data_IF_933783110954
#
_entry.id   IF_933783110954
#
_cell.length_a   1.000
_cell.length_b   1.000
_cell.length_c   1.000
_cell.angle_alpha   90.00
_cell.angle_beta   90.00
_cell.angle_gamma   90.00
#
_symmetry.space_group_name_H-M   'P 1'
#
loop_
_entity.id
_entity.type
_entity.pdbx_description
1 polymer ?
#
# COMPACT_ATOMS: atom_id res chain seq x y z
N UNK A 1 -19.83 22.84 -2.76
CA UNK A 1 -19.49 21.64 -1.82
C UNK A 1 -18.52 22.93 -0.56
N UNK A 2 -18.96 22.34 0.38
CA UNK A 2 -18.57 23.53 1.63
C UNK A 2 -17.44 23.04 2.38
N UNK A 3 -16.96 23.76 2.76
CA UNK A 3 -15.74 23.60 3.44
C UNK A 3 -15.89 22.38 4.41
N UNK A 4 -16.95 21.92 5.14
CA UNK A 4 -17.34 21.43 6.45
C UNK A 4 -17.37 19.94 5.77
N UNK A 5 -18.19 19.84 3.98
CA UNK A 5 -18.41 18.43 3.71
C UNK A 5 -17.31 18.23 2.97
N UNK A 6 -16.04 18.47 2.68
CA UNK A 6 -14.93 18.11 2.19
C UNK A 6 -13.99 17.62 3.33
N UNK A 7 -14.06 18.17 4.43
CA UNK A 7 -13.36 17.88 5.93
C UNK A 7 -13.56 16.48 5.95
N UNK A 8 -15.34 16.20 6.67
CA UNK A 8 -15.77 15.13 6.48
C UNK A 8 -15.69 14.20 5.93
N UNK A 9 -15.49 14.22 4.77
CA UNK A 9 -15.13 13.29 4.03
C UNK A 9 -13.74 13.00 3.69
N UNK A 10 -12.90 14.01 4.12
CA UNK A 10 -11.15 13.40 4.67
C UNK A 10 -11.55 12.78 5.95
N UNK A 11 -11.99 12.97 6.16
CA UNK A 11 -12.23 12.59 7.67
C UNK A 11 -12.53 11.01 7.64
N UNK A 12 -13.53 10.59 7.17
CA UNK A 12 -13.91 9.46 6.63
C UNK A 12 -13.06 8.90 5.99
N UNK A 13 -12.68 9.13 4.84
CA UNK A 13 -11.09 9.04 4.62
C UNK A 13 -10.35 8.25 4.83
N UNK A 14 -9.86 8.65 6.23
CA UNK A 14 -8.47 8.64 6.74
C UNK A 14 -8.48 7.39 7.67
N UNK A 15 -9.60 7.77 8.14
CA UNK A 15 -10.34 6.42 9.35
C UNK A 15 -10.02 5.40 8.17
N UNK A 16 -10.87 4.96 6.84
CA UNK A 16 -10.77 3.85 6.02
C UNK A 16 -9.44 3.36 5.69
N UNK A 17 -8.15 4.33 5.65
CA UNK A 17 -7.41 4.14 5.82
C UNK A 17 -6.14 3.70 6.67
N UNK A 18 -6.71 4.20 7.99
CA UNK A 18 -5.85 4.02 8.73
C UNK A 18 -6.50 2.36 9.35
N UNK A 19 -7.71 1.88 9.04
CA UNK A 19 -8.42 0.23 9.22
C UNK A 19 -7.62 -0.60 8.40
N UNK A 20 -6.53 -0.54 7.48
CA UNK A 20 -5.37 -1.36 6.49
C UNK A 20 -3.90 -1.04 7.35
N UNK A 21 -3.30 0.04 8.14
CA UNK A 21 -2.47 0.15 8.71
C UNK A 21 -2.23 -0.79 10.17
N UNK A 22 -1.48 -1.85 9.61
CA UNK A 22 -1.22 -2.96 10.32
C UNK A 22 -0.19 -2.54 11.68
N UNK A 23 0.00 -0.78 11.49
CA UNK A 23 0.62 -0.61 13.25
C UNK A 23 -0.09 -0.02 14.24
N UNK A 24 -1.65 0.59 13.71
CA UNK A 24 -2.50 1.55 14.20
C UNK A 24 -3.80 0.37 15.35
N UNK A 25 -3.51 0.91 16.03
CA UNK A 25 -4.26 -0.03 17.53
C UNK A 25 -5.58 -0.01 16.85
N UNK A 26 -6.77 -0.75 17.25
CA UNK A 26 -8.07 -1.01 17.69
C UNK A 26 -8.50 -0.19 18.42
N UNK A 27 -7.60 0.27 19.50
CA UNK A 27 -7.85 1.52 20.84
C UNK A 27 -7.57 2.87 20.15
N UNK A 28 -6.83 2.72 19.59
CA UNK A 28 -6.98 4.38 18.71
C UNK A 28 -7.77 4.61 17.49
N UNK A 29 -8.75 3.62 17.00
CA UNK A 29 -9.38 3.84 16.44
C UNK A 29 -10.40 3.81 16.76
N UNK A 30 -10.71 3.58 17.73
CA UNK A 30 -12.16 3.50 18.97
C UNK A 30 -12.14 5.15 19.46
N UNK A 31 -10.37 5.31 19.87
CA UNK A 31 -10.64 6.81 20.59
C UNK A 31 -10.63 7.73 19.62
N UNK A 32 -10.38 7.70 18.50
CA UNK A 32 -10.51 8.50 17.14
C UNK A 32 -12.03 8.50 16.84
N UNK A 33 -13.19 7.75 16.50
CA UNK A 33 -14.62 7.33 16.76
C UNK A 33 -15.02 8.36 17.46
N UNK A 34 -14.92 8.21 18.39
CA UNK A 34 -15.40 9.06 19.60
C UNK A 34 -15.17 10.55 19.77
N UNK A 35 -14.29 10.79 19.75
CA UNK A 35 -13.71 12.47 19.55
C UNK A 35 -14.25 12.74 18.46
N UNK A 36 -14.03 12.29 17.04
CA UNK A 36 -14.59 12.73 15.69
C UNK A 36 -16.05 12.92 15.65
N UNK A 37 -17.29 12.13 16.40
CA UNK A 37 -18.31 11.96 16.97
C UNK A 37 -18.57 13.35 17.55
N UNK A 38 -17.82 13.49 18.97
CA UNK A 38 -18.28 14.72 19.77
C UNK A 38 -17.89 16.03 18.73
N UNK A 39 -16.84 15.98 18.24
CA UNK A 39 -16.46 17.12 17.54
C UNK A 39 -17.50 17.74 16.18
N UNK A 40 -17.89 16.82 15.46
CA UNK A 40 -18.73 16.65 14.51
C UNK A 40 -19.76 15.76 14.18
N UNK A 41 -21.10 16.19 14.69
CA UNK A 41 -22.36 15.37 14.77
C UNK A 41 -22.36 14.65 14.05
N UNK A 42 -22.25 15.29 12.75
CA UNK A 42 -22.97 14.92 11.04
C UNK A 42 -21.66 13.89 10.72
N UNK A 43 -20.54 13.04 10.98
CA UNK A 43 -20.00 12.47 10.44
C UNK A 43 -19.52 10.98 10.50
N UNK A 44 -21.05 10.67 11.26
CA UNK A 44 -21.73 9.30 11.04
C UNK A 44 -23.09 9.39 10.69
N UNK A 45 -22.96 8.15 9.63
CA UNK A 45 -24.03 7.62 9.36
C UNK A 45 -25.27 7.03 10.44
N UNK A 46 -26.46 7.05 10.49
CA UNK A 46 -27.48 6.17 10.82
C UNK A 46 -26.46 4.97 10.08
N UNK A 47 -26.66 3.46 11.07
CA UNK A 47 -26.64 2.32 10.34
C UNK A 47 -27.84 2.06 9.66
N UNK A 48 -27.08 1.69 8.48
CA UNK A 48 -28.20 1.00 6.94
C UNK A 48 -27.67 -0.58 6.59
N UNK A 49 -28.69 -0.97 6.35
CA UNK A 49 -28.16 -2.47 5.49
C UNK A 49 -29.08 -2.69 4.44
N UNK A 50 -29.09 -3.18 3.39
CA UNK A 50 -30.24 -2.89 2.05
C UNK A 50 -29.32 -3.76 1.03
N UNK A 51 -30.03 -4.44 0.17
CA UNK A 51 -29.59 -4.93 -1.38
C UNK A 51 -28.08 -4.52 -1.86
N UNK A 52 -28.18 -3.21 -1.31
CA UNK A 52 -26.63 -2.55 -1.76
C UNK A 52 -25.76 -2.98 -0.69
N UNK A 53 -25.78 -2.83 0.71
CA UNK A 53 -25.61 -2.50 1.80
C UNK A 53 -25.36 -4.09 2.70
N UNK A 54 -24.21 -4.76 2.66
CA UNK A 54 -23.86 -6.07 3.12
C UNK A 54 -24.57 -5.81 4.64
N UNK A 55 -24.95 -6.79 5.52
CA UNK A 55 -25.70 -6.83 7.05
C UNK A 55 -24.00 -7.13 7.53
N UNK A 56 -24.08 -6.45 8.67
CA UNK A 56 -23.06 -6.88 9.77
C UNK A 56 -23.28 -8.42 10.41
N UNK A 57 -22.79 -9.23 9.97
CA UNK A 57 -22.35 -10.50 10.32
C UNK A 57 -21.99 -11.00 11.79
N UNK A 58 -22.26 -11.04 13.17
CA UNK A 58 -22.20 -10.97 14.16
C UNK A 58 -21.46 -12.47 14.38
N UNK A 59 -21.32 -13.50 13.52
CA UNK A 59 -20.58 -14.50 14.23
C UNK A 59 -19.15 -14.89 13.13
N UNK A 60 -17.94 -15.41 14.18
CA UNK A 60 -17.02 -15.14 13.74
C UNK A 60 -16.48 -16.23 12.36
N UNK A 61 -17.41 -17.69 12.49
CA UNK A 61 -17.28 -18.62 11.86
C UNK A 61 -17.03 -17.81 10.40
N UNK A 62 -17.96 -16.55 10.28
CA UNK A 62 -18.35 -16.16 8.48
C UNK A 62 -17.22 -14.95 8.62
N UNK A 63 -16.58 -14.46 9.61
CA UNK A 63 -15.40 -13.37 9.72
C UNK A 63 -14.23 -14.01 8.99
N UNK A 64 -14.06 -14.09 7.39
CA UNK A 64 -13.02 -14.09 6.82
C UNK A 64 -12.61 -12.85 6.10
N UNK A 65 -11.64 -12.95 5.07
CA UNK A 65 -10.69 -11.36 4.91
C UNK A 65 -11.83 -10.59 3.71
N UNK A 66 -12.64 -12.09 3.08
CA UNK A 66 -13.34 -11.24 1.79
C UNK A 66 -14.85 -10.36 2.59
N UNK A 67 -15.24 -10.86 3.71
CA UNK A 67 -16.22 -10.33 4.85
C UNK A 67 -15.62 -8.89 4.92
N UNK A 68 -14.38 -9.14 5.42
CA UNK A 68 -13.95 -8.07 6.24
C UNK A 68 -13.73 -7.00 4.89
N UNK A 69 -13.20 -7.19 3.84
CA UNK A 69 -13.13 -6.21 2.70
C UNK A 69 -14.67 -5.71 1.93
N UNK A 70 -15.46 -6.67 2.20
CA UNK A 70 -16.91 -6.28 1.76
C UNK A 70 -17.64 -5.43 3.10
N UNK A 71 -17.15 -5.91 3.81
CA UNK A 71 -17.84 -4.82 5.46
C UNK A 71 -16.94 -3.31 5.05
N UNK A 72 -16.21 -3.88 4.33
CA UNK A 72 -15.50 -2.19 5.01
C UNK A 72 -15.84 -1.28 3.61
N UNK A 73 -16.27 -1.92 2.15
CA UNK A 73 -16.58 -0.95 0.78
C UNK A 73 -18.11 -0.25 1.69
N UNK A 74 -18.78 -1.45 2.17
CA UNK A 74 -19.56 -0.84 2.99
C UNK A 74 -19.70 0.32 3.56
N UNK A 75 -18.76 0.52 3.83
CA UNK A 75 -18.59 1.65 5.16
C UNK A 75 -18.10 2.74 4.36
N UNK A 76 -17.69 2.43 3.13
CA UNK A 76 -17.37 3.40 1.71
C UNK A 76 -18.88 4.49 1.78
N UNK A 77 -19.88 3.77 1.79
CA UNK A 77 -21.06 4.51 1.53
C UNK A 77 -22.09 4.63 2.28
N UNK A 78 -21.65 4.23 3.84
CA UNK A 78 -22.42 4.35 5.24
C UNK A 78 -21.32 4.24 6.09
N UNK A 79 -20.88 5.41 6.54
CA UNK A 79 -20.15 5.63 7.75
C UNK A 79 -20.39 5.50 9.01
N UNK A 80 -21.06 4.60 9.43
CA UNK A 80 -22.00 4.35 10.41
C UNK A 80 -21.17 3.62 11.71
N UNK A 81 -21.01 4.21 12.95
CA UNK A 81 -20.88 3.77 14.18
C UNK A 81 -20.45 2.53 13.98
N UNK A 82 -21.62 1.36 14.17
CA UNK A 82 -21.79 0.11 14.26
C UNK A 82 -21.04 -0.49 13.14
N UNK A 83 -20.95 -0.20 11.75
CA UNK A 83 -20.26 -0.97 10.79
C UNK A 83 -18.62 -0.69 11.26
N UNK A 84 -17.93 0.69 11.87
CA UNK A 84 -16.72 1.18 12.13
C UNK A 84 -16.05 0.08 12.63
N UNK A 85 -17.00 0.01 13.81
CA UNK A 85 -16.44 -0.66 15.38
C UNK A 85 -16.30 -2.25 14.87
N UNK A 86 -16.88 -2.61 14.31
CA UNK A 86 -17.68 -4.40 14.02
C UNK A 86 -16.22 -4.04 12.94
N UNK A 87 -15.84 -3.03 11.78
CA UNK A 87 -14.37 -3.56 11.29
C UNK A 87 -13.39 -3.39 11.83
N UNK A 88 -13.24 -3.07 13.44
CA UNK A 88 -11.89 -2.98 14.50
C UNK A 88 -12.17 -3.83 14.88
N UNK A 89 -13.22 -4.60 15.48
CA UNK A 89 -13.30 -6.27 16.02
C UNK A 89 -12.99 -7.55 14.98
N UNK A 90 -13.65 -7.42 13.73
CA UNK A 90 -13.19 -8.02 12.81
C UNK A 90 -11.59 -8.16 12.60
N UNK A 91 -10.95 -7.37 12.18
CA UNK A 91 -9.49 -6.84 12.45
C UNK A 91 -8.64 -7.57 13.50
N UNK A 92 -9.18 -6.75 14.93
CA UNK A 92 -8.89 -7.34 15.71
C UNK A 92 -8.46 -8.74 15.68
N UNK A 93 -9.72 -9.53 15.44
CA UNK A 93 -9.64 -11.08 15.60
C UNK A 93 -8.83 -11.49 14.84
N UNK A 94 -8.35 -10.73 13.18
CA UNK A 94 -7.48 -11.33 12.57
C UNK A 94 -5.92 -11.22 12.73
N UNK A 95 -5.86 -10.21 13.43
CA UNK A 95 -4.22 -9.72 14.43
C UNK A 95 -4.14 -10.97 15.10
N UNK A 96 -5.40 -11.41 16.22
CA UNK A 96 -5.15 -12.66 16.88
C UNK A 96 -4.98 -13.88 16.47
N UNK A 97 -5.39 -14.23 15.24
CA UNK A 97 -5.27 -15.50 14.76
C UNK A 97 -4.25 -15.54 13.64
N UNK A 98 -3.56 -14.42 13.84
CA UNK A 98 -2.09 -14.25 12.95
C UNK A 98 -2.22 -13.90 11.56
N UNK A 99 -3.48 -13.11 10.87
CA UNK A 99 -3.60 -13.02 9.53
C UNK A 99 -2.89 -12.37 8.91
N UNK A 100 -1.87 -12.85 8.00
CA UNK A 100 -1.13 -12.49 7.26
C UNK A 100 -1.91 -10.96 6.64
N UNK A 101 -1.12 -10.12 7.13
CA UNK A 101 -1.93 -7.93 6.36
C UNK A 101 -2.40 -7.47 7.70
N UNK A 102 -2.06 -8.40 8.98
CA UNK A 102 -3.01 -7.78 9.69
C UNK A 102 -2.23 -7.56 11.08
N UNK A 103 -1.36 -8.62 10.97
CA UNK A 103 -0.26 -8.22 12.56
C UNK A 103 0.55 -7.26 12.32
N UNK A 104 0.56 -6.49 13.99
CA UNK A 104 1.79 -5.08 13.54
C UNK A 104 2.72 -6.18 12.98
N UNK A 105 4.38 -5.32 12.53
CA UNK A 105 5.21 -5.99 12.42
C UNK A 105 5.78 -5.20 13.35
N UNK A 106 6.88 -6.28 14.47
CA UNK A 106 7.86 -5.57 15.15
C UNK A 106 8.94 -4.56 14.97
N UNK A 107 8.79 -3.72 15.70
CA UNK A 107 9.94 -2.25 15.72
C UNK A 107 11.10 -3.22 16.07
N UNK A 108 12.06 -3.47 14.96
CA UNK A 108 13.12 -3.81 15.34
C UNK A 108 14.24 -2.94 15.95
N UNK A 109 14.65 -2.37 16.94
CA UNK A 109 15.50 -1.48 17.75
C UNK A 109 16.60 -2.10 17.39
N UNK A 110 17.18 -1.12 16.62
CA UNK A 110 19.48 -1.83 17.03
C UNK A 110 19.39 -1.52 15.49
N UNK A 111 20.13 -1.20 15.09
CA UNK A 111 20.96 0.18 15.45
C UNK A 111 21.30 1.57 14.10
N UNK A 112 21.84 2.31 14.75
CA UNK A 112 22.10 3.60 14.19
C UNK A 112 23.32 3.16 13.13
N UNK A 113 23.08 3.23 11.97
CA UNK A 113 23.61 3.50 10.48
C UNK A 113 23.30 4.88 10.05
N UNK A 114 23.71 6.47 10.74
CA UNK A 114 23.75 7.53 9.82
C UNK A 114 23.86 7.59 8.29
N UNK A 115 23.59 7.10 7.29
CA UNK A 115 23.75 7.60 6.07
C UNK A 115 22.77 9.32 5.51
N UNK A 116 22.53 10.00 5.87
CA UNK A 116 22.22 10.95 5.13
C UNK A 116 21.98 10.74 3.98
N UNK A 117 20.92 10.86 3.17
CA UNK A 117 20.78 11.18 2.14
C UNK A 117 21.48 11.71 1.29
N UNK A 118 22.28 11.11 0.81
CA UNK A 118 23.35 11.83 -0.61
C UNK A 118 22.32 11.21 -1.74
N UNK A 119 21.38 12.08 -2.38
CA UNK A 119 20.92 12.02 -4.14
C UNK A 119 22.01 11.82 -5.38
N UNK A 120 22.68 11.30 -4.98
CA UNK A 120 24.12 11.12 -6.24
C UNK A 120 23.95 9.68 -6.45
N UNK A 121 23.56 10.18 -7.92
CA UNK A 121 23.43 9.54 -9.26
C UNK A 121 24.54 8.52 -8.86
N UNK A 122 23.93 7.06 -9.03
CA UNK A 122 24.05 5.94 -9.56
C UNK A 122 23.34 5.87 -10.97
N UNK A 123 24.22 6.17 -12.06
CA UNK A 123 24.65 5.91 -13.60
C UNK A 123 25.46 5.11 -13.34
N UNK A 124 24.41 3.41 -12.85
CA UNK A 124 25.59 2.72 -12.74
C UNK A 124 25.34 2.22 -14.47
N UNK A 125 26.39 1.81 -15.49
CA UNK A 125 26.14 1.30 -16.55
C UNK A 125 25.73 -0.26 -16.35
N UNK A 126 24.88 -0.59 -17.45
CA UNK A 126 23.47 -1.31 -17.79
C UNK A 126 24.46 -2.83 -16.91
N UNK A 127 24.20 -3.24 -16.15
CA UNK A 127 23.82 -4.91 -16.58
C UNK A 127 23.26 -5.16 -17.47
N UNK A 128 23.93 -6.10 -18.63
CA UNK A 128 23.53 -5.57 -20.31
C UNK A 128 21.74 -6.58 -19.60
N UNK A 129 20.78 -6.01 -19.92
CA UNK A 129 19.15 -6.45 -20.02
C UNK A 129 19.33 -7.30 -20.78
N UNK A 130 18.63 -8.65 -20.38
CA UNK A 130 18.93 -9.45 -21.64
C UNK A 130 17.00 -9.35 -21.46
N UNK A 131 16.48 -8.74 -22.75
CA UNK A 131 15.41 -9.14 -23.04
C UNK A 131 14.68 -10.91 -23.43
N UNK A 132 13.39 -10.71 -23.00
CA UNK A 132 12.57 -12.44 -23.40
C UNK A 132 12.87 -12.53 -24.52
N UNK A 133 13.00 -13.70 -25.43
CA UNK A 133 12.64 -14.14 -26.84
C UNK A 133 11.38 -13.32 -27.80
N UNK A 134 11.01 -12.89 -26.96
CA UNK A 134 9.60 -12.42 -27.45
C UNK A 134 9.56 -11.52 -27.81
N UNK A 135 10.08 -10.42 -27.13
CA UNK A 135 10.45 -8.99 -26.62
C UNK A 135 11.10 -8.49 -27.69
N UNK A 136 12.61 -9.66 -27.86
CA UNK A 136 13.67 -9.38 -28.62
C UNK A 136 13.20 -8.93 -30.26
N UNK A 137 12.21 -10.53 -30.82
CA UNK A 137 11.99 -10.75 -31.66
C UNK A 137 10.90 -9.41 -32.26
N UNK A 138 9.78 -8.58 -31.73
CA UNK A 138 9.34 -7.68 -31.95
C UNK A 138 10.01 -6.65 -31.95
N UNK A 139 11.16 -5.94 -31.51
CA UNK A 139 11.94 -5.24 -31.38
C UNK A 139 12.66 -5.15 -32.67
N UNK A 140 13.10 -6.57 -33.27
CA UNK A 140 13.94 -6.52 -33.98
C UNK A 140 13.16 -6.40 -35.69
N UNK A 141 12.22 -6.60 -35.33
CA UNK A 141 11.20 -6.72 -36.28
C UNK A 141 10.72 -5.32 -36.82
N UNK A 142 10.61 -4.25 -35.74
CA UNK A 142 10.54 -2.85 -36.05
C UNK A 142 9.19 -2.66 -35.68
N UNK A 143 8.13 -2.99 -35.92
CA UNK A 143 6.55 -2.86 -35.76
C UNK A 143 6.18 -1.91 -34.18
N UNK A 144 5.92 -1.10 -33.83
CA UNK A 144 5.53 -0.45 -32.73
C UNK A 144 4.06 -1.10 -32.52
N UNK A 145 3.18 -1.62 -32.64
CA UNK A 145 2.55 -2.23 -32.44
C UNK A 145 2.39 -3.79 -31.87
N UNK A 146 3.32 -4.81 -32.56
CA UNK A 146 4.12 -5.61 -31.86
C UNK A 146 4.92 -5.66 -30.36
N UNK A 147 5.89 -4.94 -30.96
CA UNK A 147 6.52 -4.23 -29.38
C UNK A 147 5.92 -3.77 -28.18
N UNK A 148 4.91 -3.32 -28.53
CA UNK A 148 3.61 -2.62 -27.15
C UNK A 148 3.17 -3.68 -26.98
N UNK A 149 2.91 -4.79 -27.49
CA UNK A 149 2.08 -5.98 -27.50
C UNK A 149 2.64 -6.70 -26.60
N UNK A 150 3.91 -7.08 -27.18
CA UNK A 150 4.74 -8.18 -26.20
C UNK A 150 5.72 -6.99 -24.71
N UNK A 151 5.12 -5.78 -24.75
CA UNK A 151 5.99 -5.05 -23.46
C UNK A 151 4.40 -5.43 -22.75
N UNK A 152 3.51 -5.38 -23.27
CA UNK A 152 2.07 -5.71 -22.69
C UNK A 152 1.58 -7.22 -21.80
N UNK A 153 2.03 -8.05 -22.81
CA UNK A 153 2.34 -9.71 -22.43
C UNK A 153 3.39 -10.03 -21.09
N UNK A 154 4.89 -8.97 -21.18
CA UNK A 154 5.34 -9.24 -19.55
C UNK A 154 4.80 -8.36 -18.57
N UNK A 155 3.90 -7.22 -18.89
CA UNK A 155 3.31 -6.74 -18.10
C UNK A 155 2.12 -7.58 -17.06
N UNK A 156 1.34 -8.29 -17.94
CA UNK A 156 0.97 -9.06 -17.54
C UNK A 156 1.14 -10.50 -16.65
N UNK A 157 2.73 -10.87 -16.45
CA UNK A 157 3.58 -11.81 -16.45
C UNK A 157 3.54 -12.08 -15.30
N UNK A 158 3.16 -12.66 -14.04
CA UNK A 158 3.42 -12.19 -12.75
C UNK A 158 4.44 -13.12 -12.20
N UNK A 159 5.42 -13.98 -13.23
CA UNK A 159 6.82 -14.25 -13.25
C UNK A 159 8.43 -12.92 -13.13
N UNK A 160 7.25 -12.20 -13.65
CA UNK A 160 8.23 -10.53 -14.42
C UNK A 160 8.24 -9.06 -13.04
N UNK A 161 9.65 -9.07 -12.95
CA UNK A 161 9.25 -8.13 -11.63
C UNK A 161 9.31 -6.87 -12.12
N UNK A 162 9.09 -5.70 -11.57
CA UNK A 162 8.56 -4.06 -11.57
C UNK A 162 9.98 -3.87 -12.30
N UNK A 163 11.11 -4.54 -11.73
CA UNK A 163 12.73 -4.08 -11.99
C UNK A 163 12.73 -4.43 -13.46
N UNK A 164 12.28 -5.69 -13.94
CA UNK A 164 12.71 -6.34 -14.81
C UNK A 164 11.66 -5.17 -16.19
N UNK A 165 10.63 -5.02 -15.66
CA UNK A 165 9.41 -4.53 -16.74
C UNK A 165 10.09 -2.96 -17.05
N UNK A 166 10.39 -2.25 -15.88
CA UNK A 166 11.48 -0.98 -16.14
C UNK A 166 12.32 -1.39 -17.25
N UNK A 167 12.98 -2.09 -16.89
CA UNK A 167 14.66 -2.31 -17.86
C UNK A 167 13.79 -2.96 -19.49
N UNK A 168 13.05 -4.10 -19.62
CA UNK A 168 12.05 -4.30 -20.72
C UNK A 168 11.82 -2.52 -21.38
N UNK A 169 11.04 -2.14 -20.84
CA UNK A 169 10.47 -0.98 -21.33
C UNK A 169 11.68 0.33 -21.99
N UNK A 170 12.78 0.19 -21.19
CA UNK A 170 13.95 1.21 -21.40
C UNK A 170 14.86 0.97 -22.30
N UNK A 171 15.06 -0.40 -22.82
CA UNK A 171 15.79 -0.85 -23.70
C UNK A 171 14.94 -1.19 -24.96
N UNK A 172 13.76 -1.23 -25.29
CA UNK A 172 12.77 -1.11 -26.11
C UNK A 172 12.66 0.25 -26.77
N UNK A 173 12.52 1.05 -25.95
CA UNK A 173 12.72 2.50 -26.40
C UNK A 173 14.17 2.96 -27.18
N UNK A 174 15.31 2.67 -26.04
CA UNK A 174 16.48 2.77 -26.41
C UNK A 174 17.12 2.49 -28.46
N UNK A 175 15.98 1.31 -28.92
CA UNK A 175 15.94 0.83 -29.94
C UNK A 175 15.10 1.21 -30.96
N UNK A 176 13.52 1.54 -30.50
CA UNK A 176 12.07 1.89 -31.24
C UNK A 176 11.99 3.77 -30.78
N UNK A 177 12.67 4.82 -31.11
CA UNK A 177 12.37 6.25 -30.96
C UNK A 177 10.64 6.36 -30.91
N UNK A 178 10.27 5.88 -32.13
CA UNK A 178 8.50 6.08 -31.83
C UNK A 178 7.33 5.10 -31.37
N UNK A 179 8.36 4.15 -30.27
CA UNK A 179 7.69 2.80 -29.19
C UNK A 179 6.82 3.86 -28.68
N UNK A 180 6.99 4.98 -28.27
CA UNK A 180 6.26 5.70 -27.25
C UNK A 180 5.23 6.91 -27.29
N UNK A 181 4.29 7.13 -27.30
CA UNK A 181 3.03 8.43 -27.12
C UNK A 181 3.18 9.41 -26.08
N UNK A 182 3.20 10.54 -26.41
CA UNK A 182 2.90 11.62 -25.39
C UNK A 182 1.82 11.08 -24.66
N UNK A 183 2.03 11.44 -23.04
CA UNK A 183 1.04 10.92 -22.21
C UNK A 183 -0.32 12.06 -22.77
N UNK A 184 -1.27 11.58 -22.67
CA UNK A 184 -2.75 12.21 -23.02
C UNK A 184 -3.79 11.83 -21.98
N UNK A 185 -4.62 12.55 -21.65
CA UNK A 185 -6.00 12.04 -21.14
C UNK A 185 -6.68 12.44 -22.46
N UNK A 186 -7.50 11.33 -22.49
CA UNK A 186 -8.30 10.93 -23.64
C UNK A 186 -9.65 11.06 -23.33
N UNK A 187 -10.78 11.30 -24.15
CA UNK A 187 -12.10 10.62 -24.02
C UNK A 187 -12.21 9.06 -23.80
N UNK A 188 -11.35 8.25 -24.03
CA UNK A 188 -11.57 6.88 -23.80
C UNK A 188 -10.18 6.09 -22.78
N UNK A 189 -9.20 7.17 -22.26
CA UNK A 189 -8.41 7.16 -21.49
C UNK A 189 -8.54 8.29 -20.10
N UNK A 190 -8.94 8.16 -19.28
CA UNK A 190 -8.94 8.77 -17.89
C UNK A 190 -7.64 9.14 -17.37
N UNK A 191 -7.20 10.10 -17.10
CA UNK A 191 -6.50 10.43 -16.26
C UNK A 191 -5.46 9.73 -15.13
N UNK A 192 -4.46 9.59 -14.77
CA UNK A 192 -3.59 8.96 -13.57
C UNK A 192 -4.35 9.20 -12.67
N UNK A 193 -4.66 8.30 -11.84
CA UNK A 193 -5.16 8.68 -10.01
C UNK A 193 -4.05 8.32 -9.54
N UNK A 194 -3.69 9.38 -8.60
CA UNK A 194 -2.12 9.24 -7.83
C UNK A 194 -2.29 9.15 -6.81
N UNK A 195 -4.03 8.11 -6.23
CA UNK A 195 -4.75 7.82 -5.00
C UNK A 195 -4.25 6.17 -4.67
N UNK A 196 -3.44 5.84 -4.45
CA UNK A 196 -3.08 4.64 -3.85
C UNK A 196 -3.95 3.67 -3.95
N UNK A 197 -5.12 4.62 -3.16
CA UNK A 197 -6.52 3.55 -2.56
C UNK A 197 -7.36 3.51 -3.38
N UNK A 198 -7.37 4.13 -4.49
CA UNK A 198 -8.14 3.59 -5.58
C UNK A 198 -7.30 2.36 -6.52
N UNK A 199 -6.11 2.23 -6.21
CA UNK A 199 -5.30 1.07 -7.25
C UNK A 199 -5.23 -0.11 -6.42
N UNK A 200 -7.03 -0.50 -7.41
CA UNK A 200 -7.75 -1.43 -6.83
C UNK A 200 -7.27 -2.82 -8.30
N UNK A 201 -7.85 -4.11 -7.98
CA UNK A 201 -7.74 -4.89 -9.65
C UNK A 201 -8.62 -4.09 -10.19
N UNK A 202 -9.64 -3.67 -10.51
CA UNK A 202 -10.20 -3.21 -11.74
C UNK A 202 -9.73 -2.11 -12.11
N UNK A 203 -9.15 -1.02 -11.30
CA UNK A 203 -8.15 0.56 -11.77
C UNK A 203 -7.12 -0.31 -12.82
N UNK A 204 -6.60 -1.03 -12.23
CA UNK A 204 -4.94 -1.75 -13.17
C UNK A 204 -5.77 -2.25 -14.21
N UNK A 205 -7.06 -2.99 -14.17
CA UNK A 205 -7.95 -3.46 -15.78
C UNK A 205 -7.82 -2.53 -16.60
N UNK A 206 -8.56 -1.45 -15.77
CA UNK A 206 -9.01 -0.04 -16.36
C UNK A 206 -7.91 0.38 -17.32
N UNK A 207 -6.80 0.79 -16.52
CA UNK A 207 -5.34 1.24 -16.84
C UNK A 207 -4.30 0.54 -17.96
N UNK A 208 -5.10 -1.14 -18.00
CA UNK A 208 -4.02 -1.72 -19.37
C UNK A 208 -4.94 -1.30 -20.75
N UNK A 209 -6.35 -1.07 -20.22
CA UNK A 209 -7.10 -0.71 -21.68
C UNK A 209 -6.57 0.73 -21.62
N UNK A 210 -6.55 1.33 -20.92
CA UNK A 210 -6.27 2.66 -21.40
C UNK A 210 -4.88 3.00 -22.17
N UNK A 211 -3.81 2.30 -21.54
CA UNK A 211 -1.97 1.68 -22.44
C UNK A 211 -2.65 0.97 -23.71
N UNK A 212 -3.27 0.77 -23.91
CA UNK A 212 -4.05 0.46 -25.22
C UNK A 212 -3.88 1.40 -26.13
N UNK A 213 -4.84 2.59 -25.77
CA UNK A 213 -5.58 3.74 -26.77
C UNK A 213 -4.34 4.83 -26.22
N UNK A 214 -3.37 4.90 -25.27
CA UNK A 214 -1.94 5.71 -25.34
C UNK A 214 -0.94 4.98 -24.61
N UNK A 215 -0.11 4.41 -25.45
CA UNK A 215 1.20 4.00 -25.21
C UNK A 215 2.04 5.18 -24.94
N UNK A 216 1.66 5.31 -23.66
CA UNK A 216 2.98 6.19 -23.04
C UNK A 216 4.04 5.54 -21.57
N UNK A 217 4.75 6.13 -21.57
CA UNK A 217 5.82 5.91 -20.45
C UNK A 217 5.34 6.17 -19.16
N UNK A 218 5.03 7.12 -18.86
CA UNK A 218 3.64 7.75 -17.74
C UNK A 218 2.57 6.27 -17.21
N UNK A 219 2.10 6.14 -18.32
CA UNK A 219 0.73 4.73 -18.20
C UNK A 219 1.45 3.53 -18.06
N UNK A 220 2.72 2.89 -18.75
CA UNK A 220 3.28 1.97 -18.63
C UNK A 220 3.65 2.12 -17.01
N UNK A 221 4.66 2.73 -17.04
CA UNK A 221 5.39 3.04 -15.11
C UNK A 221 4.16 3.14 -13.84
N UNK A 222 3.55 3.59 -14.34
CA UNK A 222 1.79 3.72 -13.38
C UNK A 222 1.35 2.36 -13.19
N UNK A 223 0.88 1.52 -14.28
CA UNK A 223 0.66 0.38 -14.38
C UNK A 223 1.89 -0.98 -13.24
N UNK A 224 3.18 -0.39 -13.89
CA UNK A 224 4.22 -1.03 -12.81
C UNK A 224 4.22 -1.04 -11.46
N UNK A 225 3.64 0.23 -11.16
CA UNK A 225 3.48 0.60 -9.64
C UNK A 225 2.33 0.25 -8.97
N UNK A 226 1.03 -0.23 -9.57
CA UNK A 226 -0.11 -0.42 -9.41
C UNK A 226 0.16 -2.46 -9.28
N UNK A 227 0.53 -2.57 -10.35
CA UNK A 227 0.97 -4.02 -10.36
C UNK A 227 2.18 -4.55 -8.73
N UNK A 228 3.23 -3.64 -8.77
CA UNK A 228 3.54 -3.87 -7.40
C UNK A 228 2.45 -3.90 -5.93
N UNK A 229 2.06 -2.53 -5.95
CA UNK A 229 1.50 -2.71 -4.73
C UNK A 229 0.66 -3.53 -4.70
N UNK A 230 -0.46 -3.62 -5.46
CA UNK A 230 -1.26 -5.28 -5.56
C UNK A 230 -0.61 -6.24 -4.86
N UNK A 231 0.71 -6.62 -5.27
CA UNK A 231 1.70 -7.48 -4.81
C UNK A 231 1.82 -7.20 -3.99
N UNK A 232 2.28 -6.45 -3.10
CA UNK A 232 2.59 -5.75 -1.69
C UNK A 232 1.21 -6.56 -0.54
N UNK A 233 0.36 -5.73 -1.34
CA UNK A 233 -1.69 -6.33 -0.79
C UNK A 233 -1.62 -7.88 -0.44
N UNK A 234 -0.66 -8.39 -1.41
CA UNK A 234 -1.07 -10.04 -1.13
C UNK A 234 -2.30 -10.59 -2.63
N UNK A 235 -2.93 -9.15 -3.09
CA UNK A 235 -4.01 -10.31 -4.23
C UNK A 235 -3.87 -10.70 -4.90
N UNK A 236 -5.08 -12.15 -5.28
CA UNK A 236 -5.14 -12.77 -6.60
C UNK A 236 -5.04 -12.48 -7.24
N UNK A 237 -4.21 -13.13 -7.96
CA UNK A 237 -3.88 -12.91 -9.48
C UNK A 237 -2.81 -11.89 -9.89
N UNK A 238 -1.95 -11.31 -8.57
CA UNK A 238 -1.37 -10.44 -8.55
C UNK A 238 0.61 -11.11 -8.14
N UNK A 239 -0.10 -11.86 -7.17
CA UNK A 239 1.22 -12.47 -6.34
C UNK A 239 1.75 -13.00 -6.97
N UNK A 240 3.30 -12.88 -7.07
CA UNK A 240 4.71 -13.24 -7.57
C UNK A 240 4.38 -14.80 -7.97
N UNK A 241 4.69 -15.23 -8.80
CA UNK A 241 4.69 -16.76 -9.38
C UNK A 241 6.35 -17.14 -9.56
N UNK A 242 7.00 -17.91 -8.54
CA UNK A 242 8.39 -18.44 -8.61
C UNK A 242 8.63 -19.44 -10.10
N UNK A 243 9.44 -18.41 -11.20
CA UNK A 243 9.90 -18.99 -11.95
C UNK A 243 10.38 -20.71 -11.46
N UNK A 244 9.43 -21.69 -12.43
CA UNK A 244 10.52 -22.42 -12.11
C UNK A 244 12.01 -22.82 -12.42
N UNK A 245 11.76 -23.47 -10.94
CA UNK A 245 13.37 -23.32 -10.53
C UNK A 245 14.17 -24.69 -11.55
N UNK A 246 14.78 -25.02 -12.45
CA UNK A 246 15.36 -26.51 -12.50
C UNK A 246 16.04 -26.81 -11.55
N UNK A 247 15.69 -28.11 -11.01
CA UNK A 247 16.52 -28.35 -9.75
C UNK A 247 17.67 -28.26 -9.98
N UNK A 248 18.68 -28.01 -9.42
CA UNK A 248 19.76 -27.92 -9.11
C UNK A 248 20.34 -28.19 -7.69
N UNK A 249 20.79 -29.92 -7.67
CA UNK A 249 21.32 -30.41 -6.09
C UNK A 249 22.26 -29.59 -5.61
N UNK A 250 22.44 -30.33 -4.45
CA UNK A 250 23.60 -30.15 -3.45
C UNK A 250 23.40 -28.67 -1.95
N UNK A 251 22.79 -29.41 -1.00
CA UNK A 251 23.34 -29.78 0.26
C UNK A 251 24.93 -29.08 0.56
N UNK A 252 24.95 -28.10 1.33
CA UNK A 252 26.01 -28.61 2.69
C UNK A 252 25.73 -27.50 3.91
N UNK A 253 25.74 -27.70 5.30
CA UNK A 253 25.42 -27.14 6.53
C UNK A 253 27.33 -26.52 6.90
N UNK A 254 27.00 -25.62 7.92
CA UNK A 254 28.28 -25.42 8.35
C UNK A 254 28.19 -24.45 9.91
N UNK A 255 28.52 -25.01 10.89
CA UNK A 255 27.94 -24.98 12.07
C UNK A 255 28.60 -23.65 13.23
N UNK A 256 27.85 -23.80 14.35
CA UNK A 256 27.58 -23.20 15.25
C UNK A 256 29.12 -23.07 15.97
N UNK A 257 29.70 -21.79 16.65
CA UNK A 257 30.28 -21.46 17.53
C UNK A 257 30.33 -20.50 18.47
N UNK A 258 29.52 -20.07 19.63
CA UNK A 258 30.20 -20.28 21.00
C UNK A 258 30.84 -18.84 21.19
N UNK A 259 30.21 -18.17 22.18
CA UNK A 259 30.37 -16.89 23.18
C UNK A 259 31.59 -17.17 23.80
N UNK A 260 32.05 -16.40 24.55
CA UNK A 260 32.54 -15.78 25.81
C UNK A 260 32.07 -14.85 26.39
N UNK A 261 31.41 -15.06 27.74
CA UNK A 261 30.79 -13.97 28.60
C UNK A 261 32.08 -13.27 29.26
N UNK A 262 31.61 -11.26 29.72
CA UNK A 262 32.64 -10.51 30.61
C UNK A 262 31.69 -10.17 31.48
N UNK A 263 31.80 -10.35 32.51
CA UNK A 263 30.45 -9.42 33.63
C UNK A 263 31.37 -8.14 34.41
N UNK A 264 30.93 -7.55 34.34
CA UNK A 264 29.98 -6.40 35.36
C UNK A 264 29.24 -5.07 35.56
N UNK A 265 29.01 -5.47 36.62
CA UNK A 265 28.11 -4.20 37.40
C UNK A 265 28.95 -2.75 38.53
N UNK A 266 27.96 -2.03 38.98
CA UNK A 266 27.11 -1.22 39.04
C UNK A 266 26.99 0.36 39.39
N UNK A 267 26.04 0.63 39.38
CA UNK A 267 25.15 1.84 40.11
C UNK A 267 24.90 3.20 39.80
N UNK A 268 23.65 3.31 39.12
CA UNK A 268 23.05 4.58 39.72
C UNK A 268 22.97 5.98 39.97
N UNK A 269 22.29 7.29 40.04
CA UNK A 269 21.21 7.52 39.28
C UNK A 269 21.67 9.66 39.06
N UNK A 270 20.81 9.82 38.21
CA UNK A 270 20.67 11.51 38.47
C UNK A 270 19.50 11.93 37.47
N UNK A 271 18.33 12.71 37.44
CA UNK A 271 17.73 12.93 37.01
C UNK A 271 17.80 14.41 36.85
N UNK A 272 17.65 15.18 35.30
CA UNK A 272 17.24 16.47 35.38
C UNK A 272 15.97 16.59 33.86
N UNK A 273 14.96 16.57 34.15
CA UNK A 273 14.03 16.88 33.41
C UNK A 273 13.98 18.25 32.97
N UNK A 274 14.03 18.81 31.80
CA UNK A 274 13.91 19.80 31.09
C UNK A 274 12.49 19.92 30.07
N UNK A 275 11.54 20.11 30.74
CA UNK A 275 10.34 20.31 30.71
C UNK A 275 9.84 20.78 28.49
N UNK A 276 9.37 20.40 27.96
CA UNK A 276 8.80 20.51 26.80
C UNK A 276 7.54 20.64 26.93
N UNK A 277 6.38 21.64 26.20
CA UNK A 277 4.85 21.05 26.84
C UNK A 277 4.59 19.83 26.61
N UNK A 278 4.32 18.92 27.20
CA UNK A 278 3.12 17.71 27.40
C UNK A 278 2.18 17.57 26.28
N UNK A 279 2.75 17.38 24.97
CA UNK A 279 1.49 17.11 23.98
C UNK A 279 1.05 15.70 25.04
N UNK A 280 -0.45 15.63 24.87
CA UNK A 280 -1.45 14.73 25.16
C UNK A 280 -1.04 13.39 24.85
N UNK A 281 -1.07 11.95 25.33
CA UNK A 281 -0.46 10.91 24.94
C UNK A 281 -0.98 10.12 23.42
N UNK A 282 -1.68 10.92 23.08
CA UNK A 282 -3.05 10.50 22.02
C UNK A 282 -1.87 11.18 20.89
N UNK A 283 -1.24 12.42 21.16
CA UNK A 283 -0.34 12.92 19.89
C UNK A 283 0.99 11.94 19.71
N UNK A 284 1.73 11.60 20.78
CA UNK A 284 2.46 10.59 20.68
C UNK A 284 3.03 9.44 19.97
N UNK A 285 1.57 8.86 20.30
CA UNK A 285 1.09 7.59 19.29
C UNK A 285 0.93 8.22 18.07
N UNK A 286 -0.04 9.20 17.59
CA UNK A 286 -0.43 9.85 16.74
C UNK A 286 0.64 10.02 15.34
N UNK A 287 1.55 10.91 15.98
CA UNK A 287 3.11 11.17 15.05
C UNK A 287 3.51 9.82 14.83
N UNK A 288 3.97 8.67 15.61
CA UNK A 288 4.39 7.75 15.55
C UNK A 288 3.85 6.68 14.15
N UNK A 289 2.38 6.48 13.92
CA UNK A 289 1.62 5.80 13.36
C UNK A 289 0.84 6.76 12.34
N UNK A 290 1.61 7.35 11.91
CA UNK A 290 1.06 8.59 10.62
C UNK A 290 0.38 9.67 10.87
N UNK A 291 1.02 10.81 11.05
CA UNK A 291 0.51 12.78 11.62
C UNK A 291 -1.29 12.89 10.66
N UNK A 292 -1.66 11.94 9.75
CA UNK A 292 -2.53 12.50 8.89
C UNK A 292 -3.91 12.16 9.76
N UNK A 293 -4.04 10.71 10.08
CA UNK A 293 -5.40 10.80 11.05
C UNK A 293 -5.27 12.04 12.19
N UNK A 294 -4.23 12.38 12.49
CA UNK A 294 -4.17 13.10 14.04
C UNK A 294 -4.33 14.46 13.49
N UNK A 295 -3.70 14.82 12.45
CA UNK A 295 -4.07 16.34 12.12
C UNK A 295 -5.80 16.52 11.36
N UNK A 296 -6.64 15.68 11.51
CA UNK A 296 -7.92 15.35 10.94
C UNK A 296 -8.29 15.72 12.52
N UNK A 297 -8.30 15.10 13.57
CA UNK A 297 -8.95 15.47 14.94
C UNK A 297 -8.58 16.66 15.02
N UNK A 298 -7.09 16.78 15.18
CA UNK A 298 -7.12 18.01 15.79
C UNK A 298 -8.00 19.59 14.80
N UNK A 299 -7.95 19.35 13.63
CA UNK A 299 -8.76 20.50 12.75
C UNK A 299 -10.09 20.31 13.14
N UNK A 300 -10.85 19.33 13.36
CA UNK A 300 -11.83 18.87 13.98
C UNK A 300 -12.41 19.22 15.02
N UNK A 301 -11.85 19.50 15.85
CA UNK A 301 -11.58 20.21 17.30
C UNK A 301 -11.03 21.38 17.33
N UNK A 302 -11.05 22.13 16.42
CA UNK A 302 -10.43 23.45 16.32
C UNK A 302 -10.87 24.32 15.56
N UNK A 303 -12.15 23.57 14.44
CA UNK A 303 -13.24 24.25 13.42
C UNK A 303 -14.53 23.87 14.79
N UNK A 304 -14.36 25.24 15.63
CA UNK A 304 -15.90 25.36 16.32
C UNK A 304 -16.28 26.26 15.68
#
# INVERSE_FOLDING_TARGET
>A
MNTTDTTIANARREFLLALDDTQVTGEFLRQFLAQAETATPDLLDSYAADEMLADIDAARSDWDVDYYRRQKRCAGYNFSKERLEHLIAVREYFRQEGYKGFVPQAVSNGGAGADKVSQAKREGAPSAYRPSSNLKKFVDEGDPLTIRTALRLELNDNRVTGQDLRNALAWAKGRQPDLLEPYADKNFARAIDPDRSQWLPEYYNNQIVYLKTNFSEERFLHLVEVREHLRQLGVEGFAPIAKPSTPSSQSAPRPRAASPMADQAPSAPSEAVTARPELNPIFKIALLFGGALAAVVIYLSLVK
#
